data_IF_043177586737
#
_entry.id   IF_043177586737
#
_cell.length_a   1.000
_cell.length_b   1.000
_cell.length_c   1.000
_cell.angle_alpha   90.00
_cell.angle_beta   90.00
_cell.angle_gamma   90.00
#
_symmetry.space_group_name_H-M   'P 1'
#
loop_
_entity.id
_entity.type
_entity.pdbx_description
1 polymer ?
#
# COMPACT_ATOMS: atom_id res chain seq x y z
N UNK A 1 4.33 9.17 -13.06
CA UNK A 1 2.82 9.13 -13.43
C UNK A 1 2.43 10.30 -14.55
N UNK A 2 2.45 11.10 -14.12
CA UNK A 2 2.16 12.84 -14.76
C UNK A 2 2.77 13.02 -16.07
N UNK A 3 3.65 12.67 -16.54
CA UNK A 3 4.46 12.13 -17.94
C UNK A 3 4.10 11.13 -18.53
N UNK A 4 4.23 9.73 -17.57
CA UNK A 4 3.31 8.70 -17.98
C UNK A 4 1.98 9.36 -18.82
N UNK A 5 0.94 10.01 -18.23
CA UNK A 5 -0.72 9.95 -18.69
C UNK A 5 -0.44 10.49 -19.62
N UNK A 6 0.62 11.41 -20.29
CA UNK A 6 0.63 12.00 -21.56
C UNK A 6 0.56 10.96 -22.87
N UNK A 7 1.56 10.09 -22.55
CA UNK A 7 1.41 8.78 -23.86
C UNK A 7 0.26 8.50 -23.46
N UNK A 8 -0.38 7.76 -22.11
CA UNK A 8 -1.06 6.71 -22.47
C UNK A 8 -2.69 7.10 -22.52
N UNK A 9 -2.82 8.68 -22.00
CA UNK A 9 -4.05 8.87 -22.46
C UNK A 9 -4.60 10.18 -23.65
N UNK A 10 -3.43 10.09 -24.48
CA UNK A 10 -3.63 10.67 -26.06
C UNK A 10 -4.53 10.35 -26.68
N UNK A 11 -5.20 11.47 -27.08
CA UNK A 11 -6.76 11.40 -27.89
C UNK A 11 -7.75 10.95 -26.55
N UNK A 12 -7.60 10.24 -25.68
CA UNK A 12 -8.84 9.85 -25.05
C UNK A 12 -9.55 11.26 -24.50
N UNK A 13 -10.92 11.08 -24.40
CA UNK A 13 -11.88 12.23 -23.72
C UNK A 13 -11.54 12.46 -22.14
N UNK A 14 -11.13 13.46 -21.73
CA UNK A 14 -11.54 13.97 -20.00
C UNK A 14 -10.21 13.53 -19.57
N UNK A 15 -8.70 14.29 -20.74
CA UNK A 15 -7.26 14.28 -20.32
C UNK A 15 -7.07 15.33 -19.04
N UNK A 16 -8.15 16.76 -19.79
CA UNK A 16 -8.07 17.99 -18.62
C UNK A 16 -8.35 17.61 -17.31
N UNK A 17 -9.69 16.75 -17.24
CA UNK A 17 -10.22 16.35 -16.13
C UNK A 17 -9.52 15.47 -15.44
N UNK A 18 -8.65 14.37 -15.98
CA UNK A 18 -7.48 13.42 -15.70
C UNK A 18 -6.32 14.32 -14.85
N UNK A 19 -5.81 15.09 -15.34
CA UNK A 19 -4.91 15.84 -14.75
C UNK A 19 -5.53 17.23 -13.33
N UNK A 20 -6.53 17.00 -13.71
CA UNK A 20 -7.34 18.13 -11.91
C UNK A 20 -7.35 16.96 -10.84
N UNK A 21 -7.58 15.64 -11.46
CA UNK A 21 -7.93 14.72 -10.25
C UNK A 21 -7.23 14.24 -10.06
N UNK A 22 -5.98 14.13 -10.30
CA UNK A 22 -4.46 13.66 -10.20
C UNK A 22 -4.04 14.42 -9.24
N UNK A 23 -3.91 16.10 -9.73
CA UNK A 23 -3.30 17.16 -9.01
C UNK A 23 -4.14 17.09 -7.57
N UNK A 24 -4.95 17.45 -7.51
CA UNK A 24 -6.27 17.04 -6.48
C UNK A 24 -5.63 15.97 -5.60
N UNK A 25 -5.37 14.69 -5.81
CA UNK A 25 -5.07 13.36 -5.14
C UNK A 25 -3.56 13.77 -4.94
N UNK A 26 -2.79 14.30 -5.67
CA UNK A 26 -1.41 14.35 -5.09
C UNK A 26 -1.51 15.70 -4.04
N UNK A 27 -2.07 16.86 -4.20
CA UNK A 27 -2.09 17.62 -3.18
C UNK A 27 -2.61 17.49 -1.89
N UNK A 28 -3.94 16.38 -2.05
CA UNK A 28 -4.44 15.58 -0.37
C UNK A 28 -3.31 14.52 -0.22
N UNK A 29 -2.47 13.55 -0.67
CA UNK A 29 -1.14 13.00 -0.32
C UNK A 29 -0.42 13.35 0.32
N UNK A 30 -0.02 15.03 -0.28
CA UNK A 30 0.94 15.75 0.60
C UNK A 30 0.69 15.93 1.38
N UNK A 31 -0.55 16.67 1.45
CA UNK A 31 -0.95 17.30 2.54
C UNK A 31 -1.54 16.32 3.95
N UNK A 32 -1.36 14.94 3.86
CA UNK A 32 -1.97 13.84 4.98
C UNK A 32 -0.17 13.88 5.73
N UNK A 33 0.50 14.10 4.42
CA UNK A 33 2.41 13.42 4.71
C UNK A 33 2.88 14.29 5.90
N UNK A 34 2.65 15.92 5.39
CA UNK A 34 3.36 17.18 5.93
C UNK A 34 2.30 17.76 7.13
N UNK A 35 0.57 16.91 7.42
CA UNK A 35 0.13 17.65 8.90
C UNK A 35 0.90 17.07 10.16
N UNK A 36 0.73 18.06 11.03
CA UNK A 36 1.09 18.50 12.13
C UNK A 36 0.19 17.74 13.11
N UNK A 37 -0.68 17.89 12.70
CA UNK A 37 -1.78 17.04 14.16
C UNK A 37 -2.39 16.10 13.44
N UNK A 38 -2.84 14.79 14.13
CA UNK A 38 -4.14 14.08 13.66
C UNK A 38 -5.10 13.97 13.16
N UNK A 39 -5.49 15.58 13.95
CA UNK A 39 -6.90 15.96 12.80
C UNK A 39 -6.94 16.10 12.03
N UNK A 40 -5.72 17.00 11.34
CA UNK A 40 -5.50 18.01 10.08
C UNK A 40 -4.99 16.70 9.17
N UNK A 41 -4.79 15.65 10.05
CA UNK A 41 -4.29 14.11 9.18
C UNK A 41 -5.54 13.48 8.32
N UNK A 42 -6.52 13.80 9.05
CA UNK A 42 -8.10 13.51 8.97
C UNK A 42 -8.96 13.68 7.26
N UNK A 43 -9.02 15.18 7.48
CA UNK A 43 -9.39 15.92 5.83
C UNK A 43 -9.08 15.87 4.98
N UNK A 44 -7.24 15.41 5.28
CA UNK A 44 -6.74 15.15 4.34
C UNK A 44 -6.47 13.46 3.51
N UNK A 45 -7.02 13.01 4.38
CA UNK A 45 -7.18 11.42 4.23
C UNK A 45 -8.29 11.13 3.41
N UNK A 46 -9.84 11.98 3.93
CA UNK A 46 -11.23 12.20 3.26
C UNK A 46 -10.75 12.68 2.04
N UNK A 47 -9.81 13.92 1.41
CA UNK A 47 -9.53 14.42 -0.04
C UNK A 47 -9.04 13.20 -0.66
N UNK A 48 -8.21 12.35 -0.26
CA UNK A 48 -7.62 11.53 -1.32
C UNK A 48 -8.46 10.78 -0.97
N UNK A 49 -9.60 10.29 -0.21
CA UNK A 49 -10.64 8.96 -1.07
C UNK A 49 -11.65 9.67 -1.71
N UNK A 50 -11.74 10.94 -1.85
CA UNK A 50 -12.98 11.67 -3.13
C UNK A 50 -12.05 11.76 -4.41
N UNK A 51 -10.74 12.23 -4.02
CA UNK A 51 -9.86 12.38 -5.45
C UNK A 51 -9.80 10.89 -5.81
N UNK A 52 -9.77 9.54 -5.03
CA UNK A 52 -9.76 8.69 -5.64
C UNK A 52 -10.96 7.95 -6.27
N UNK A 53 -12.06 7.85 -5.26
CA UNK A 53 -12.97 7.84 -6.48
C UNK A 53 -13.23 8.62 -7.97
N UNK A 54 -13.08 9.56 -8.13
CA UNK A 54 -13.22 10.61 -9.51
C UNK A 54 -12.17 9.87 -10.73
N UNK A 55 -10.57 9.26 -9.89
CA UNK A 55 -9.90 8.53 -10.67
C UNK A 55 -10.44 7.76 -10.69
N UNK A 56 -10.92 6.77 -10.15
CA UNK A 56 -11.29 5.02 -10.37
C UNK A 56 -12.49 5.23 -11.24
N UNK A 57 -13.57 6.25 -11.05
CA UNK A 57 -14.34 6.34 -12.08
C UNK A 57 -13.99 7.42 -13.22
N UNK A 58 -13.02 7.31 -13.70
CA UNK A 58 -12.81 7.99 -14.77
C UNK A 58 -13.16 7.66 -16.30
N UNK A 59 -13.95 6.68 -16.02
CA UNK A 59 -14.13 5.74 -17.36
C UNK A 59 -15.80 5.89 -16.90
N UNK A 60 -16.59 6.82 -16.60
CA UNK A 60 -17.75 7.04 -16.00
C UNK A 60 -19.04 6.46 -16.89
N UNK A 61 -18.31 6.63 -18.32
CA UNK A 61 -19.83 5.63 -19.17
C UNK A 61 -19.68 4.29 -18.93
N UNK A 62 -18.80 3.41 -18.34
CA UNK A 62 -18.72 2.28 -18.01
C UNK A 62 -19.25 1.93 -16.58
N UNK A 63 -20.55 1.03 -16.94
CA UNK A 63 -20.99 0.51 -15.40
C UNK A 63 -20.29 0.03 -14.52
N UNK A 64 -19.50 -0.93 -14.70
CA UNK A 64 -17.98 -1.55 -13.93
C UNK A 64 -17.18 -0.51 -12.88
N UNK A 65 -16.34 0.54 -14.13
CA UNK A 65 -15.80 1.99 -13.53
C UNK A 65 -16.67 2.50 -12.32
N UNK A 66 -18.14 2.58 -12.28
CA UNK A 66 -18.77 3.33 -11.65
C UNK A 66 -19.28 2.77 -10.57
N UNK A 67 -19.16 1.40 -10.48
CA UNK A 67 -19.62 0.73 -9.61
C UNK A 67 -18.43 0.33 -8.88
N UNK A 68 -17.02 0.18 -9.14
CA UNK A 68 -15.79 -0.15 -8.42
C UNK A 68 -15.50 1.63 -7.76
N UNK A 69 -15.79 3.17 -8.26
CA UNK A 69 -15.42 3.87 -7.90
C UNK A 69 -16.27 4.01 -6.39
N UNK A 70 -17.89 3.83 -6.55
CA UNK A 70 -18.96 3.80 -5.85
C UNK A 70 -18.21 2.26 -4.35
N UNK A 71 -17.90 1.54 -4.54
CA UNK A 71 -17.45 0.39 -4.04
C UNK A 71 -16.25 0.95 -3.27
N UNK A 72 -15.22 1.57 -3.78
CA UNK A 72 -13.93 1.93 -2.84
C UNK A 72 -14.04 3.12 -2.44
N UNK A 73 -14.83 3.97 -2.21
CA UNK A 73 -15.70 5.12 -1.49
C UNK A 73 -16.21 4.84 -0.43
N UNK A 74 -17.26 4.00 -0.75
CA UNK A 74 -18.26 3.47 0.66
C UNK A 74 -17.44 2.56 1.54
N UNK A 75 -16.88 1.81 1.10
CA UNK A 75 -15.52 0.84 2.23
C UNK A 75 -14.86 2.08 3.04
N UNK A 76 -13.94 2.79 2.25
CA UNK A 76 -12.96 3.61 2.36
C UNK A 76 -13.88 4.65 3.81
N UNK A 77 -15.15 5.18 3.40
CA UNK A 77 -15.43 5.73 4.58
C UNK A 77 -15.82 5.22 5.75
N UNK A 78 -16.62 3.72 5.37
CA UNK A 78 -16.99 3.21 6.29
C UNK A 78 -15.78 3.20 7.70
N UNK A 79 -14.70 2.84 7.05
CA UNK A 79 -13.61 2.80 7.71
C UNK A 79 -12.93 4.08 8.03
N UNK A 80 -12.87 5.08 7.29
CA UNK A 80 -12.83 6.51 8.05
C UNK A 80 -13.66 6.99 8.85
N UNK A 81 -14.68 6.62 9.31
CA UNK A 81 -16.15 6.96 10.64
C UNK A 81 -15.18 6.63 11.52
N UNK A 82 -14.64 5.14 11.92
CA UNK A 82 -13.93 4.27 13.06
C UNK A 82 -12.64 5.67 13.30
N UNK A 83 -11.78 5.97 12.43
CA UNK A 83 -10.50 6.68 12.13
C UNK A 83 -10.99 8.24 12.84
N UNK A 84 -12.34 8.80 12.49
CA UNK A 84 -12.46 10.00 13.31
C UNK A 84 -13.06 9.84 14.31
N UNK A 85 -13.99 8.93 14.62
CA UNK A 85 -14.14 7.91 16.16
C UNK A 85 -13.21 7.84 17.42
N UNK A 86 -12.14 7.25 16.96
CA UNK A 86 -10.81 6.94 17.46
C UNK A 86 -9.83 8.66 17.80
N UNK A 87 -9.88 9.23 16.84
CA UNK A 87 -9.66 10.85 16.93
C UNK A 87 -9.97 11.31 18.09
N UNK A 88 -11.30 11.57 18.22
CA UNK A 88 -12.15 12.51 19.08
C UNK A 88 -12.14 11.89 20.21
N UNK A 89 -11.92 9.88 20.52
CA UNK A 89 -11.96 10.04 22.00
C UNK A 89 -10.14 10.27 22.28
N UNK A 90 -9.53 9.95 21.51
CA UNK A 90 -7.88 10.52 21.88
C UNK A 90 -7.46 12.21 22.41
N UNK A 91 -8.48 12.72 21.24
CA UNK A 91 -8.58 14.20 21.64
C UNK A 91 -9.31 14.87 22.68
N UNK A 92 -10.39 14.07 23.31
CA UNK A 92 -11.17 14.39 24.26
C UNK A 92 -10.60 13.93 25.87
N UNK A 93 -9.40 12.86 25.99
CA UNK A 93 -8.93 12.37 26.70
C UNK A 93 -7.22 13.10 27.00
N UNK A 94 -7.09 13.62 26.14
CA UNK A 94 -5.78 13.84 26.05
C UNK A 94 -5.44 15.15 25.79
N UNK A 95 -6.34 15.87 25.44
CA UNK A 95 -6.24 17.42 25.28
C UNK A 95 -5.60 17.96 24.29
N UNK A 96 -5.65 17.44 23.32
CA UNK A 96 -4.15 17.57 21.99
C UNK A 96 -4.30 16.25 20.88
N UNK A 97 -4.16 17.50 19.59
CA UNK A 97 -4.10 16.50 18.51
C UNK A 97 -2.54 16.60 18.20
N UNK A 98 -1.45 17.34 18.49
CA UNK A 98 -0.21 17.78 17.92
C UNK A 98 0.50 16.43 18.05
N UNK A 99 1.46 16.29 17.16
CA UNK A 99 2.49 15.54 17.00
C UNK A 99 3.70 15.87 17.42
N UNK A 100 4.14 17.09 17.80
CA UNK A 100 4.45 17.52 18.57
C UNK A 100 5.05 16.69 19.86
N UNK A 101 3.60 16.23 20.54
CA UNK A 101 3.71 15.59 21.27
C UNK A 101 3.95 13.85 21.53
N UNK A 102 4.05 13.55 19.91
CA UNK A 102 5.02 12.20 20.00
C UNK A 102 6.79 12.39 19.60
N UNK A 103 6.35 13.32 19.43
CA UNK A 103 8.28 13.78 19.50
C UNK A 103 9.24 14.10 20.44
N UNK A 104 8.37 14.98 21.36
CA UNK A 104 8.86 14.72 23.12
C UNK A 104 8.97 13.68 23.93
N UNK A 105 8.58 12.44 23.46
CA UNK A 105 8.51 11.15 23.70
C UNK A 105 10.32 10.96 23.69
N UNK A 106 10.73 11.12 22.89
CA UNK A 106 11.69 10.58 22.41
C UNK A 106 12.95 11.58 23.24
N UNK A 107 13.07 12.62 23.43
CA UNK A 107 13.38 13.61 23.61
C UNK A 107 14.32 13.82 25.57
N UNK A 108 13.89 13.19 26.01
CA UNK A 108 14.54 13.34 27.50
C UNK A 108 14.77 12.70 28.03
N UNK A 109 16.20 12.41 28.75
CA UNK A 109 16.75 12.30 29.95
C UNK A 109 15.99 13.00 31.15
N UNK A 110 14.90 12.12 31.56
CA UNK A 110 14.30 12.83 32.45
C UNK A 110 13.21 13.98 32.83
N UNK A 111 12.47 13.92 31.57
CA UNK A 111 11.65 15.26 31.44
C UNK A 111 10.40 14.03 31.27
N UNK A 112 9.19 14.20 31.82
CA UNK A 112 7.95 13.43 31.80
C UNK A 112 7.52 14.49 30.80
N UNK A 113 6.83 13.84 29.75
CA UNK A 113 6.15 14.12 28.20
C UNK A 113 4.94 14.81 28.90
N UNK A 114 3.99 15.91 28.02
CA UNK A 114 3.25 16.82 28.92
C UNK A 114 2.16 15.69 28.92
N UNK A 115 2.30 14.58 27.93
CA UNK A 115 1.43 13.71 27.67
C UNK A 115 1.10 12.31 29.18
N UNK A 116 2.13 12.25 29.86
CA UNK A 116 2.54 11.57 30.59
C UNK A 116 1.65 11.94 31.66
N UNK A 117 0.91 13.07 32.17
CA UNK A 117 -0.06 13.61 32.74
C UNK A 117 -1.53 13.05 32.38
N UNK A 118 -1.33 13.71 31.15
CA UNK A 118 -2.94 13.33 30.81
C UNK A 118 -3.25 12.11 29.98
N UNK A 119 -2.17 11.73 29.43
CA UNK A 119 -2.57 9.74 29.08
C UNK A 119 -2.51 9.20 30.97
N UNK A 120 -1.65 9.65 31.99
CA UNK A 120 -1.93 9.21 32.93
C UNK A 120 -3.24 9.44 33.68
N UNK A 121 -4.07 10.68 33.11
CA UNK A 121 -5.24 10.74 33.49
C UNK A 121 -6.47 9.54 32.82
N UNK A 122 -5.95 9.31 31.36
CA UNK A 122 -6.91 8.76 30.65
C UNK A 122 -6.56 7.49 30.82
N UNK A 123 -5.66 6.82 31.30
CA UNK A 123 -5.29 5.20 32.18
C UNK A 123 -5.95 5.35 33.16
N UNK A 124 -5.76 6.22 33.99
CA UNK A 124 -6.70 6.98 35.33
C UNK A 124 -7.93 6.12 35.50
N UNK A 125 -8.78 7.07 34.57
CA UNK A 125 -10.17 6.83 34.02
C UNK A 125 -10.79 5.44 33.35
N UNK A 126 -9.77 4.67 32.92
CA UNK A 126 -10.33 3.19 32.37
C UNK A 126 -9.24 3.35 31.74
N UNK A 127 -7.94 2.07 31.76
CA UNK A 127 -7.16 1.62 30.66
C UNK A 127 -7.33 1.00 29.57
N UNK A 128 -8.48 1.00 29.29
CA UNK A 128 -8.88 0.65 27.96
C UNK A 128 -9.05 2.04 26.98
N UNK A 129 -9.30 2.79 27.22
CA UNK A 129 -9.43 4.15 26.66
C UNK A 129 -8.91 4.57 25.17
N UNK A 130 -7.60 4.58 25.26
CA UNK A 130 -6.25 4.93 24.71
C UNK A 130 -5.84 3.81 23.65
N UNK A 131 -6.16 2.17 24.10
CA UNK A 131 -5.96 0.68 23.28
C UNK A 131 -7.07 1.06 22.44
N UNK A 132 -8.34 1.35 22.91
CA UNK A 132 -9.57 1.44 22.28
C UNK A 132 -9.91 2.33 20.51
N UNK A 133 -9.02 3.76 21.33
CA UNK A 133 -8.98 4.87 21.07
C UNK A 133 -8.28 4.48 19.45
N UNK A 134 -6.66 3.93 19.90
CA UNK A 134 -5.45 3.47 18.92
C UNK A 134 -6.20 2.13 17.92
N UNK A 135 -6.80 1.50 18.21
CA UNK A 135 -7.50 0.12 17.55
C UNK A 135 -8.41 0.54 16.50
N UNK A 136 -9.34 2.20 16.84
CA UNK A 136 -10.40 2.24 16.49
C UNK A 136 -9.83 3.15 14.69
N UNK A 137 -8.75 4.10 15.27
CA UNK A 137 -7.74 4.86 14.32
C UNK A 137 -7.20 3.53 12.99
N UNK A 138 -6.48 2.34 13.99
CA UNK A 138 -6.00 1.72 13.05
C UNK A 138 -7.31 1.06 11.90
N UNK A 139 -8.10 1.06 12.40
CA UNK A 139 -9.57 0.02 11.36
C UNK A 139 -9.61 1.28 10.37
N UNK A 140 -9.48 2.56 10.81
CA UNK A 140 -9.64 3.77 9.41
C UNK A 140 -8.45 3.01 8.82
N UNK A 141 -7.13 2.97 9.06
CA UNK A 141 -5.60 3.29 8.14
C UNK A 141 -5.90 1.53 7.48
N UNK A 142 -6.46 0.52 8.14
CA UNK A 142 -6.72 -0.63 7.45
C UNK A 142 -7.79 -0.38 6.16
N UNK A 143 -8.72 -0.25 6.41
CA UNK A 143 -9.82 0.51 5.09
C UNK A 143 -8.57 1.15 3.91
N UNK A 144 -7.91 2.41 3.88
CA UNK A 144 -6.81 2.99 2.90
C UNK A 144 -6.15 1.83 2.54
N UNK A 145 -5.36 0.66 3.43
CA UNK A 145 -4.18 -0.19 3.42
C UNK A 145 -4.97 -1.35 2.58
N UNK A 146 -6.63 -1.39 2.34
CA UNK A 146 -7.16 -2.55 2.23
C UNK A 146 -6.52 -3.79 3.03
N UNK A 147 -6.35 -3.97 4.40
CA UNK A 147 -6.34 -4.78 4.67
C UNK A 147 -7.42 -6.03 5.00
N UNK A 148 -7.69 -6.95 5.25
CA UNK A 148 -9.04 -7.79 5.60
C UNK A 148 -9.67 -7.79 6.82
N UNK A 149 -11.02 -7.36 6.64
CA UNK A 149 -11.59 -7.50 5.44
C UNK A 149 -12.30 -6.73 4.65
N UNK A 150 -11.91 -5.30 4.60
CA UNK A 150 -11.89 -4.06 3.92
C UNK A 150 -10.93 -4.13 2.36
N UNK A 151 -10.38 -4.87 2.65
CA UNK A 151 -9.51 -5.85 0.89
C UNK A 151 -10.08 -5.15 -0.19
N UNK A 152 -11.54 -5.47 -0.36
CA UNK A 152 -12.76 -5.61 -1.62
C UNK A 152 -13.06 -4.35 -2.65
N UNK A 153 -12.82 -3.68 -2.03
CA UNK A 153 -12.57 -2.33 -3.04
C UNK A 153 -11.40 -2.34 -4.10
N UNK A 154 -10.19 -3.14 -3.13
CA UNK A 154 -8.81 -2.49 -4.05
C UNK A 154 -8.80 -3.47 -5.17
N UNK A 155 -8.71 -4.64 -5.67
CA UNK A 155 -8.51 -5.16 -7.08
C UNK A 155 -9.90 -4.36 -7.68
N UNK A 156 -11.64 -4.32 -7.13
CA UNK A 156 -12.39 -3.45 -8.85
C UNK A 156 -11.44 -2.31 -8.87
N UNK A 157 -11.19 -1.49 -7.98
CA UNK A 157 -10.28 -0.48 -8.65
C UNK A 157 -9.48 -0.24 -9.65
N UNK A 158 -8.63 -1.58 -10.04
CA UNK A 158 -8.43 -1.62 -11.48
C UNK A 158 -9.28 -1.23 -12.66
N UNK A 159 -10.68 -0.86 -12.53
CA UNK A 159 -11.11 -0.43 -13.69
C UNK A 159 -10.87 0.97 -14.15
N UNK A 160 -10.59 1.46 -12.81
CA UNK A 160 -9.50 3.05 -13.40
C UNK A 160 -8.34 2.93 -14.68
N UNK A 161 -7.88 4.09 -15.04
CA UNK A 161 -7.05 4.23 -15.90
C UNK A 161 -5.94 3.72 -15.13
N UNK A 162 -4.78 2.97 -16.19
CA UNK A 162 -3.20 2.42 -15.20
C UNK A 162 -2.17 3.29 -14.90
N UNK A 163 -2.31 4.68 -15.11
CA UNK A 163 -1.49 5.50 -14.47
C UNK A 163 -2.00 5.75 -12.92
N UNK A 164 -3.47 5.77 -12.81
CA UNK A 164 -4.14 6.15 -11.42
C UNK A 164 -4.04 4.77 -10.38
N UNK A 165 -4.03 3.31 -11.23
CA UNK A 165 -3.49 2.48 -10.77
C UNK A 165 -2.60 1.86 -9.45
N UNK A 166 -0.91 3.21 -10.34
CA UNK A 166 0.33 2.68 -10.53
C UNK A 166 0.34 3.84 -8.86
N UNK A 167 -0.65 4.74 -8.96
CA UNK A 167 -0.21 6.10 -8.71
C UNK A 167 -0.62 5.33 -7.00
N UNK A 168 -1.96 4.87 -6.93
CA UNK A 168 -2.81 4.48 -5.54
C UNK A 168 -2.27 3.53 -5.00
N UNK A 169 -1.45 2.41 -5.82
CA UNK A 169 -0.85 1.39 -5.13
C UNK A 169 0.39 1.22 -4.90
N UNK A 170 1.84 2.02 -5.48
CA UNK A 170 2.75 1.99 -4.95
C UNK A 170 2.75 2.72 -3.82
N UNK A 171 2.37 4.04 -3.54
CA UNK A 171 3.76 4.69 -2.84
C UNK A 171 2.16 5.62 -2.20
N UNK A 172 1.23 5.94 -2.34
CA UNK A 172 -0.05 6.62 -1.91
C UNK A 172 -0.96 6.18 -1.16
N UNK A 173 -2.51 5.42 -1.57
CA UNK A 173 -3.49 5.71 -0.90
C UNK A 173 -3.37 4.37 -0.05
N UNK A 174 -2.70 3.58 -0.63
CA UNK A 174 -2.42 2.37 0.31
C UNK A 174 -1.52 2.10 1.23
N UNK A 175 -0.49 3.19 1.35
CA UNK A 175 0.34 3.20 2.48
C UNK A 175 0.10 3.51 3.51
N UNK A 176 -0.99 4.94 3.57
CA UNK A 176 -1.18 5.75 4.16
C UNK A 176 -1.99 5.16 5.76
N UNK A 177 -2.20 3.82 5.74
CA UNK A 177 -2.61 2.58 6.92
C UNK A 177 -1.22 2.93 7.24
N UNK A 178 -0.29 2.13 6.39
CA UNK A 178 1.24 2.51 7.87
C UNK A 178 1.26 3.00 7.83
N UNK A 179 1.46 4.62 7.04
CA UNK A 179 2.20 5.47 7.33
C UNK A 179 1.29 6.37 8.90
N UNK A 180 0.00 6.00 8.92
CA UNK A 180 -0.37 6.39 10.37
C UNK A 180 0.07 5.86 11.46
N UNK A 181 0.19 4.51 11.36
CA UNK A 181 0.70 3.58 12.61
C UNK A 181 2.28 3.85 12.77
N UNK A 182 2.82 3.96 11.91
CA UNK A 182 4.60 4.63 11.57
C UNK A 182 4.27 5.67 12.45
N UNK A 183 3.38 6.55 12.36
CA UNK A 183 3.41 8.09 12.87
C UNK A 183 2.89 7.89 14.37
N UNK A 184 1.84 6.94 14.89
CA UNK A 184 1.23 6.69 15.66
C UNK A 184 2.55 5.78 16.98
N UNK A 185 3.18 5.34 16.20
CA UNK A 185 4.05 4.26 16.64
C UNK A 185 4.33 4.53 18.16
N UNK A 186 5.20 5.72 18.44
CA UNK A 186 5.28 5.80 20.40
C UNK A 186 3.68 5.73 21.33
N UNK A 187 2.71 5.76 20.57
CA UNK A 187 1.56 5.74 21.50
C UNK A 187 1.53 4.29 21.32
N UNK A 188 1.23 3.66 20.32
CA UNK A 188 0.71 2.20 20.40
C UNK A 188 2.06 1.48 21.16
N UNK A 189 3.24 1.25 20.90
CA UNK A 189 4.12 0.74 22.13
C UNK A 189 3.94 0.99 23.73
N UNK A 190 3.94 2.68 23.78
CA UNK A 190 3.63 2.72 24.78
C UNK A 190 2.10 2.54 25.75
N UNK A 191 0.45 2.84 25.10
CA UNK A 191 -0.46 2.49 25.78
C UNK A 191 -1.46 1.29 25.21
N UNK A 192 -0.35 1.13 24.19
CA UNK A 192 -1.33 -0.11 23.43
C UNK A 192 -0.45 -1.26 22.94
N UNK A 193 0.85 -1.53 23.64
CA UNK A 193 1.50 -3.07 23.30
C UNK A 193 0.56 -4.35 22.93
N UNK A 194 -0.36 -4.57 23.88
CA UNK A 194 -1.11 -5.96 23.82
C UNK A 194 -1.76 -6.10 22.57
N UNK A 195 -2.47 -5.02 21.58
CA UNK A 195 -3.47 -4.39 20.76
C UNK A 195 -2.44 -4.35 19.70
N UNK A 196 -1.40 -4.18 19.63
CA UNK A 196 -0.22 -4.61 18.30
C UNK A 196 -0.28 -6.04 18.06
N UNK A 197 -1.11 -7.39 18.53
CA UNK A 197 -0.61 -8.02 18.24
C UNK A 197 -2.14 -8.46 16.98
N UNK A 198 -3.18 -7.27 17.47
CA UNK A 198 -4.14 -7.44 16.34
C UNK A 198 -3.70 -7.13 14.98
N UNK A 199 -2.93 -6.21 15.01
CA UNK A 199 -2.19 -5.74 13.43
C UNK A 199 -1.43 -6.52 13.37
N UNK A 200 -0.68 -7.34 13.87
CA UNK A 200 0.34 -8.40 13.48
C UNK A 200 -0.85 -9.71 12.81
N UNK A 201 -1.35 -10.12 13.34
CA UNK A 201 -2.99 -11.25 13.18
C UNK A 201 -3.49 -10.99 11.98
N UNK A 202 -4.13 -9.68 11.27
CA UNK A 202 -4.95 -9.06 10.73
C UNK A 202 -3.85 -9.04 9.27
N UNK A 203 -2.37 -8.57 9.94
CA UNK A 203 -1.52 -8.49 8.56
C UNK A 203 -1.12 -10.01 7.93
N UNK A 204 -0.57 -11.24 9.04
CA UNK A 204 0.09 -11.86 8.57
C UNK A 204 -1.20 -13.07 7.62
N UNK A 205 -2.62 -12.59 7.95
CA UNK A 205 -4.02 -13.47 7.78
C UNK A 205 -3.88 -12.67 6.01
N UNK A 206 -4.14 -11.19 6.18
CA UNK A 206 -4.27 -10.48 4.87
C UNK A 206 -2.80 -10.99 4.01
N UNK A 207 -1.53 -11.15 4.21
CA UNK A 207 -0.52 -11.26 3.25
C UNK A 207 -0.68 -12.61 2.63
N UNK A 208 -1.13 -13.66 3.77
CA UNK A 208 -0.84 -14.97 3.11
C UNK A 208 -2.62 -15.40 1.95
N UNK A 209 -3.73 -14.82 2.49
CA UNK A 209 -4.85 -14.57 1.69
C UNK A 209 -4.57 -13.98 0.18
N UNK A 210 -4.12 -12.21 0.27
CA UNK A 210 -3.79 -12.41 -1.05
C UNK A 210 -2.86 -12.31 -1.60
N UNK A 211 -1.71 -13.30 -1.58
CA UNK A 211 -0.62 -13.81 -1.79
C UNK A 211 -1.50 -15.51 -2.69
N UNK A 212 -2.13 -16.19 -1.90
CA UNK A 212 -2.92 -17.19 -2.52
C UNK A 212 -3.93 -16.52 -3.44
N UNK A 213 -4.85 -15.25 -3.35
CA UNK A 213 -5.44 -14.50 -4.33
C UNK A 213 -4.58 -14.75 -5.86
N UNK A 214 -3.28 -13.83 -5.56
CA UNK A 214 -2.45 -13.30 -6.65
C UNK A 214 -2.11 -14.31 -7.42
N UNK A 215 -1.89 -15.69 -6.77
CA UNK A 215 -1.30 -17.17 -7.55
C UNK A 215 -2.79 -17.41 -8.70
N UNK A 216 -3.67 -17.39 -8.55
CA UNK A 216 -4.84 -17.61 -9.21
C UNK A 216 -5.37 -16.55 -10.11
N UNK A 217 -5.21 -15.56 -10.10
CA UNK A 217 -5.42 -13.94 -10.83
C UNK A 217 -5.20 -14.42 -12.18
N UNK A 218 -5.87 -14.31 -13.67
CA UNK A 218 -5.81 -14.33 -15.07
C UNK A 218 -5.22 -12.79 -15.31
N UNK A 219 -5.38 -12.00 -15.17
CA UNK A 219 -5.47 -10.40 -15.22
C UNK A 219 -4.45 -9.56 -14.76
N UNK A 220 -3.52 -8.99 -15.50
CA UNK A 220 -2.38 -8.65 -14.98
C UNK A 220 -2.52 -7.59 -13.73
N UNK A 221 -3.25 -6.33 -13.93
CA UNK A 221 -3.82 -5.72 -13.44
C UNK A 221 -4.17 -5.73 -12.29
N UNK A 222 -5.15 -7.17 -11.67
CA UNK A 222 -5.48 -7.94 -10.59
C UNK A 222 -4.95 -8.49 -9.77
N UNK A 223 -3.66 -9.18 -10.83
CA UNK A 223 -2.17 -10.18 -9.93
C UNK A 223 -1.94 -9.33 -9.25
N UNK A 224 -1.18 -7.74 -9.96
CA UNK A 224 -0.68 -6.47 -9.25
C UNK A 224 -1.17 -6.24 -7.76
N UNK A 225 -2.67 -5.75 -8.17
CA UNK A 225 -3.54 -5.28 -7.20
C UNK A 225 -3.63 -6.32 -5.79
N UNK A 226 -3.58 -7.77 -5.84
CA UNK A 226 -3.25 -8.47 -4.78
C UNK A 226 -2.04 -8.79 -4.07
N UNK A 227 -1.15 -8.52 -5.16
CA UNK A 227 0.60 -8.27 -4.86
C UNK A 227 0.90 -7.07 -3.92
N UNK A 228 0.29 -6.32 -4.23
CA UNK A 228 -0.19 -4.91 -3.57
C UNK A 228 -0.39 -4.95 -1.85
N UNK A 229 -1.82 -5.33 -2.10
CA UNK A 229 -2.69 -6.22 -0.68
C UNK A 229 -1.75 -6.58 0.51
N UNK A 230 -0.87 -7.81 -0.32
CA UNK A 230 -0.25 -8.68 0.03
C UNK A 230 1.99 -7.82 0.45
N UNK A 231 1.75 -7.17 -0.32
CA UNK A 231 3.03 -6.20 0.68
C UNK A 231 2.59 -5.26 1.13
N UNK A 232 1.63 -4.74 1.14
CA UNK A 232 1.38 -3.52 2.82
C UNK A 232 0.84 -4.06 3.70
N UNK A 233 0.45 -5.76 3.84
CA UNK A 233 0.61 -6.45 5.07
C UNK A 233 1.77 -6.71 5.17
N UNK A 234 2.71 -6.90 4.31
CA UNK A 234 4.40 -7.10 5.11
C UNK A 234 4.50 -5.92 6.02
N UNK A 235 4.33 -4.94 5.47
CA UNK A 235 4.62 -3.80 6.22
C UNK A 235 3.84 -3.59 7.63
N UNK A 236 2.33 -3.79 7.40
CA UNK A 236 2.03 -3.77 8.84
C UNK A 236 2.56 -4.94 10.00
N UNK A 237 2.62 -6.11 9.34
CA UNK A 237 3.35 -7.23 10.16
C UNK A 237 4.43 -6.23 10.83
N UNK A 238 5.33 -6.11 9.95
CA UNK A 238 6.83 -5.75 10.26
C UNK A 238 6.18 -4.48 11.52
N UNK A 239 5.29 -3.75 11.23
CA UNK A 239 5.30 -2.44 12.71
C UNK A 239 4.45 -3.43 14.00
N UNK A 240 3.91 -4.38 13.44
CA UNK A 240 3.11 -5.07 14.64
C UNK A 240 4.02 -5.86 15.54
N UNK A 241 5.12 -6.47 14.75
CA UNK A 241 5.86 -7.07 15.74
C UNK A 241 6.97 -6.89 16.40
N UNK A 242 7.18 -5.53 16.49
CA UNK A 242 7.70 -4.49 17.24
C UNK A 242 6.78 -4.01 18.96
N UNK A 243 7.41 -5.39 19.90
CA UNK A 243 7.02 -5.23 21.10
C UNK A 243 8.36 -4.35 22.02
N UNK A 244 7.65 -4.19 22.90
CA UNK A 244 8.32 -3.81 24.11
C UNK A 244 8.80 -4.92 24.72
N UNK A 245 9.93 -5.19 24.95
CA UNK A 245 9.94 -6.62 26.26
C UNK A 245 10.50 -7.91 25.43
N UNK A 246 10.67 -7.86 24.53
CA UNK A 246 11.40 -8.86 23.08
C UNK A 246 12.90 -8.68 23.23
N UNK A 247 13.38 -7.16 23.17
CA UNK A 247 14.82 -6.67 22.94
C UNK A 247 14.96 -6.07 24.14
N UNK A 248 16.01 -6.23 25.10
CA UNK A 248 16.58 -5.64 25.99
C UNK A 248 16.96 -3.75 25.35
N UNK A 249 16.65 -3.43 24.52
CA UNK A 249 17.16 -2.21 24.05
C UNK A 249 16.06 -2.17 23.00
N UNK A 250 15.57 -0.85 23.09
CA UNK A 250 15.29 0.56 22.13
C UNK A 250 16.70 1.09 22.28
N UNK A 251 17.25 0.55 21.29
CA UNK A 251 18.91 1.21 20.85
C UNK A 251 18.57 2.30 20.36
N UNK A 252 19.35 3.31 20.35
CA UNK A 252 19.28 4.47 19.54
C UNK A 252 18.55 4.75 18.17
N UNK A 253 19.01 2.98 17.53
CA UNK A 253 18.24 2.76 15.91
C UNK A 253 17.48 2.53 15.69
N UNK A 254 15.74 2.22 16.90
CA UNK A 254 15.01 2.12 16.81
C UNK A 254 14.32 0.26 16.89
N UNK A 255 13.12 -0.25 16.68
CA UNK A 255 12.91 -1.58 16.82
C UNK A 255 13.42 -1.80 15.11
N UNK A 256 13.53 -3.18 15.03
CA UNK A 256 14.47 -3.81 13.53
C UNK A 256 12.76 -3.69 12.68
N UNK A 257 11.87 -4.03 12.88
CA UNK A 257 10.61 -4.13 12.81
C UNK A 257 9.95 -2.31 11.92
N UNK A 258 10.27 -1.72 12.83
CA UNK A 258 9.92 -0.05 12.29
C UNK A 258 10.83 -0.10 11.03
N UNK A 259 11.68 -0.25 11.05
CA UNK A 259 12.85 0.27 10.18
C UNK A 259 12.55 -0.56 8.48
N UNK A 260 12.28 -2.04 9.19
CA UNK A 260 12.68 -2.60 7.64
C UNK A 260 10.96 -2.14 6.88
N UNK A 261 9.94 -1.95 7.95
CA UNK A 261 8.63 -1.31 7.27
C UNK A 261 8.98 -0.32 6.59
N UNK A 262 9.85 0.92 6.98
CA UNK A 262 9.87 2.07 6.16
C UNK A 262 10.73 1.57 4.87
N UNK A 263 11.88 1.14 5.20
CA UNK A 263 12.22 0.62 4.13
C UNK A 263 11.95 -0.03 2.83
N UNK A 264 11.11 -1.49 3.15
CA UNK A 264 10.28 -1.78 2.47
C UNK A 264 8.74 -0.81 1.77
N UNK A 265 8.68 0.05 2.38
CA UNK A 265 7.52 1.44 1.79
C UNK A 265 8.53 1.73 0.52
N UNK A 266 9.77 2.23 0.92
CA UNK A 266 10.63 2.94 0.50
C UNK A 266 10.70 1.99 -1.16
N UNK A 267 11.19 0.92 -1.05
CA UNK A 267 11.67 0.12 -2.28
C UNK A 267 10.64 -0.80 -2.87
N UNK A 268 9.39 -0.92 -2.21
CA UNK A 268 7.85 -1.18 -2.54
C UNK A 268 7.65 -0.13 -3.52
N UNK A 269 7.50 1.27 -3.39
CA UNK A 269 7.06 2.75 -4.24
C UNK A 269 7.69 2.38 -5.32
N UNK A 270 8.90 2.15 -5.51
CA UNK A 270 9.91 2.14 -6.82
C UNK A 270 9.48 0.78 -7.33
N UNK A 271 9.56 -0.15 -7.21
CA UNK A 271 9.27 -1.59 -8.18
C UNK A 271 7.39 -1.94 -8.13
N UNK A 272 6.46 -1.31 -7.10
CA UNK A 272 5.32 -1.03 -7.60
C UNK A 272 4.97 -0.21 -9.00
N UNK A 273 5.57 1.27 -9.04
CA UNK A 273 4.81 1.97 -10.01
C UNK A 273 5.75 1.07 -11.23
N UNK A 274 7.11 0.53 -11.31
CA UNK A 274 7.51 -0.36 -12.36
C UNK A 274 6.63 -0.86 -12.93
N UNK A 275 6.18 -1.52 -12.20
CA UNK A 275 5.31 -2.72 -12.47
C UNK A 275 3.78 -2.36 -12.91
N UNK A 276 3.07 -1.54 -12.45
CA UNK A 276 1.98 -0.74 -12.97
C UNK A 276 2.38 0.14 -14.31
N UNK A 277 2.99 0.54 -14.56
CA UNK A 277 3.39 1.57 -15.62
C UNK A 277 3.50 0.21 -16.78
N UNK A 278 4.59 -0.05 -16.43
CA UNK A 278 4.95 -1.59 -17.78
C UNK A 278 4.05 -2.63 -17.70
N UNK A 279 3.11 -2.72 -16.67
CA UNK A 279 1.42 -3.51 -17.29
C UNK A 279 0.80 -2.60 -18.35
N UNK A 280 0.75 -0.80 -18.12
CA UNK A 280 0.21 0.06 -18.84
C UNK A 280 0.69 -0.31 -20.24
N UNK A 281 2.02 -0.33 -20.13
CA UNK A 281 2.37 -0.32 -21.47
C UNK A 281 1.78 -1.41 -22.43
N UNK A 282 1.94 -2.39 -21.43
CA UNK A 282 2.01 -4.23 -22.09
C UNK A 282 0.23 -3.62 -22.74
N UNK A 283 -0.50 -3.35 -21.80
CA UNK A 283 -1.87 -3.22 -22.04
C UNK A 283 -2.40 -1.85 -23.08
N UNK A 284 -1.70 -1.33 -23.41
CA UNK A 284 -1.95 -0.25 -24.26
C UNK A 284 -1.12 -0.76 -25.61
N UNK A 285 -0.61 -1.98 -25.33
CA UNK A 285 0.41 -2.55 -26.86
C UNK A 285 -0.39 -3.82 -27.02
N UNK A 286 -1.52 -4.30 -26.28
CA UNK A 286 -2.32 -5.92 -26.60
C UNK A 286 -3.61 -5.51 -26.75
N UNK A 287 -3.93 -4.04 -25.99
CA UNK A 287 -5.54 -3.64 -25.81
C UNK A 287 -6.45 -5.03 -25.05
N UNK A 288 -5.43 -5.42 -23.93
CA UNK A 288 -6.74 -6.32 -23.62
C UNK A 288 -5.51 -6.59 -21.50
N UNK A 289 -6.52 -6.63 -20.56
CA UNK A 289 -6.09 -7.08 -19.35
C UNK A 289 -5.63 -8.27 -19.05
N UNK A 290 -6.15 -8.98 -19.79
CA UNK A 290 -5.71 -10.70 -19.32
C UNK A 290 -4.81 -11.39 -20.21
N UNK A 291 -4.46 -12.29 -19.25
CA UNK A 291 -2.81 -12.99 -19.46
C UNK A 291 -2.83 -13.97 -20.75
N UNK A 292 -4.10 -14.44 -21.19
CA UNK A 292 -4.49 -15.42 -22.00
C UNK A 292 -4.34 -14.30 -23.53
N UNK A 293 -4.23 -13.02 -23.74
CA UNK A 293 -3.73 -12.57 -24.72
C UNK A 293 -2.87 -12.10 -24.81
N UNK A 294 -2.09 -12.66 -23.97
CA UNK A 294 -0.67 -11.64 -24.12
C UNK A 294 0.35 -13.02 -24.59
N UNK A 295 1.81 -12.66 -24.65
CA UNK A 295 2.69 -13.83 -24.94
C UNK A 295 3.34 -13.64 -26.07
N UNK A 296 4.91 -14.09 -25.54
CA UNK A 296 5.81 -13.89 -26.31
C UNK A 296 6.06 -12.48 -27.02
N UNK A 297 5.96 -11.51 -26.23
CA UNK A 297 6.02 -10.04 -26.34
C UNK A 297 7.71 -9.44 -26.00
N UNK A 298 8.08 -10.22 -25.65
CA UNK A 298 9.56 -9.75 -25.26
C UNK A 298 10.77 -9.22 -26.62
N UNK A 299 9.69 -9.36 -27.51
CA UNK A 299 10.77 -9.49 -29.17
C UNK A 299 10.22 -8.17 -29.25
N UNK A 300 9.26 -7.29 -28.67
CA UNK A 300 8.26 -6.51 -29.20
C UNK A 300 8.59 -5.11 -28.06
N UNK A 301 8.39 -5.77 -27.29
CA UNK A 301 8.72 -4.58 -25.90
C UNK A 301 10.06 -5.02 -25.37
N UNK A 302 11.49 -4.38 -25.73
CA UNK A 302 12.40 -5.36 -25.10
C UNK A 302 12.48 -4.03 -24.19
N UNK A 303 11.96 -2.92 -23.99
CA UNK A 303 12.74 -1.92 -22.87
C UNK A 303 11.85 -2.64 -21.40
N UNK A 304 10.31 -2.40 -22.09
CA UNK A 304 9.66 -2.89 -20.87
C UNK A 304 9.20 -3.93 -20.85
N UNK A 305 10.06 -4.90 -21.24
CA UNK A 305 10.64 -6.37 -21.00
C UNK A 305 11.31 -6.37 -19.81
N UNK A 306 12.85 -5.51 -20.21
CA UNK A 306 14.03 -5.34 -18.91
C UNK A 306 13.43 -4.66 -17.52
N UNK A 307 12.48 -3.87 -17.54
CA UNK A 307 12.83 -2.74 -16.88
C UNK A 307 11.30 -3.94 -15.59
N UNK A 308 10.51 -4.43 -15.92
CA UNK A 308 9.71 -5.40 -15.41
C UNK A 308 10.06 -6.45 -15.19
N UNK A 309 11.16 -7.44 -15.82
CA UNK A 309 11.76 -7.92 -15.07
C UNK A 309 12.72 -7.90 -13.62
N UNK A 310 13.02 -6.65 -14.33
CA UNK A 310 13.79 -6.17 -12.99
C UNK A 310 13.11 -5.65 -11.50
N UNK A 311 12.22 -5.10 -11.94
CA UNK A 311 10.54 -5.20 -10.95
C UNK A 311 10.25 -6.48 -10.19
N UNK A 312 9.92 -7.37 -11.16
CA UNK A 312 9.63 -9.01 -10.57
C UNK A 312 10.75 -9.38 -10.14
N UNK A 313 11.84 -9.43 -10.43
CA UNK A 313 13.06 -9.61 -9.47
C UNK A 313 13.47 -9.01 -7.79
N UNK A 314 13.40 -7.39 -7.74
CA UNK A 314 13.38 -6.91 -6.47
C UNK A 314 12.00 -7.42 -5.64
N UNK A 315 10.59 -6.99 -5.93
CA UNK A 315 9.81 -7.49 -5.24
C UNK A 315 9.51 -9.25 -5.15
N UNK A 316 10.15 -10.32 -6.13
CA UNK A 316 10.48 -11.39 -5.59
C UNK A 316 11.15 -11.81 -4.01
N UNK A 317 12.08 -10.26 -4.45
CA UNK A 317 13.28 -10.87 -2.98
C UNK A 317 14.85 -11.77 -3.21
N UNK A 318 14.79 -11.32 -4.31
CA UNK A 318 16.18 -11.69 -5.02
C UNK A 318 17.24 -11.06 -4.54
N UNK A 319 18.52 -11.50 -4.19
CA UNK A 319 19.80 -11.07 -3.68
C UNK A 319 20.15 -9.82 -4.98
N UNK A 320 20.52 -9.09 -3.89
CA UNK A 320 20.81 -7.82 -4.88
C UNK A 320 20.21 -6.83 -5.35
N UNK A 321 18.67 -7.31 -5.05
CA UNK A 321 18.17 -6.06 -5.81
C UNK A 321 17.16 -5.54 -4.52
N UNK A 322 16.48 -4.48 -4.54
CA UNK A 322 16.40 -3.72 -3.49
C UNK A 322 15.13 -4.57 -1.80
N UNK A 323 14.17 -5.34 -2.52
CA UNK A 323 13.33 -6.02 -1.94
C UNK A 323 13.46 -7.18 -0.97
N UNK A 324 15.18 -7.63 -1.88
CA UNK A 324 15.87 -8.76 -1.03
C UNK A 324 15.58 -8.07 0.99
N UNK A 325 17.02 -7.20 1.27
CA UNK A 325 17.23 -6.72 2.14
C UNK A 325 15.82 -6.46 3.04
N UNK A 326 14.97 -5.40 2.05
CA UNK A 326 13.85 -5.30 3.16
C UNK A 326 13.36 -6.37 3.53
N UNK A 327 12.76 -7.43 2.94
CA UNK A 327 11.95 -8.32 3.15
C UNK A 327 12.90 -9.22 4.39
N UNK A 328 13.86 -9.39 3.88
CA UNK A 328 14.74 -10.42 5.19
C UNK A 328 14.97 -9.40 6.00
N UNK A 329 14.62 -8.45 6.45
CA UNK A 329 14.67 -7.73 7.96
C UNK A 329 13.26 -7.90 8.46
N UNK A 330 12.24 -8.07 7.56
CA UNK A 330 11.11 -8.09 7.92
C UNK A 330 10.72 -9.43 8.66
N UNK A 331 10.85 -10.30 7.46
CA UNK A 331 11.39 -11.60 8.12
C UNK A 331 11.87 -12.27 9.26
N UNK A 332 13.44 -11.70 9.63
CA UNK A 332 13.90 -11.92 10.39
C UNK A 332 12.62 -10.92 11.74
N UNK A 333 12.85 -9.80 12.12
CA UNK A 333 11.79 -9.26 13.15
C UNK A 333 10.79 -10.39 13.36
N UNK A 334 9.97 -10.88 12.17
CA UNK A 334 8.72 -12.00 12.70
C UNK A 334 9.25 -13.07 13.08
N UNK A 335 10.67 -13.73 13.16
CA UNK A 335 11.25 -14.72 13.33
C UNK A 335 11.48 -14.58 15.28
N UNK A 336 11.93 -13.50 15.46
CA UNK A 336 11.79 -12.54 16.53
C UNK A 336 10.65 -12.81 17.68
N UNK A 337 9.68 -11.80 17.18
CA UNK A 337 8.33 -12.06 17.64
C UNK A 337 7.82 -13.25 17.25
N UNK A 338 8.37 -14.34 16.57
CA UNK A 338 7.40 -15.59 16.89
C UNK A 338 7.77 -16.76 15.27
N UNK A 339 8.24 -17.97 15.81
CA UNK A 339 8.59 -18.66 14.30
C UNK A 339 7.61 -19.39 13.59
N UNK A 340 6.03 -19.06 14.21
CA UNK A 340 4.84 -19.52 13.51
C UNK A 340 4.72 -18.30 12.59
N UNK A 341 5.06 -17.03 12.81
CA UNK A 341 4.44 -15.92 12.17
C UNK A 341 5.81 -15.65 11.15
N UNK A 342 7.13 -15.81 11.83
CA UNK A 342 8.20 -16.08 10.30
C UNK A 342 8.18 -17.38 9.32
N UNK A 343 7.65 -18.36 9.80
CA UNK A 343 7.04 -19.55 8.55
C UNK A 343 6.18 -19.04 7.96
N UNK A 344 5.43 -18.51 8.38
CA UNK A 344 4.12 -17.86 7.52
C UNK A 344 4.64 -16.60 6.77
N UNK A 345 5.17 -16.02 6.91
CA UNK A 345 5.71 -14.88 6.02
C UNK A 345 6.37 -15.32 5.05
N UNK A 346 7.65 -16.23 5.58
CA UNK A 346 8.33 -17.33 4.28
C UNK A 346 7.77 -17.59 3.20
N UNK A 347 6.55 -18.20 3.66
CA UNK A 347 5.88 -18.65 2.89
C UNK A 347 5.13 -17.73 1.75
N UNK A 348 4.77 -16.98 2.10
CA UNK A 348 4.03 -15.82 1.39
C UNK A 348 5.02 -14.88 0.78
N UNK A 349 6.19 -15.06 1.30
CA UNK A 349 7.58 -14.49 0.02
C UNK A 349 7.48 -15.28 -0.89
N UNK A 350 7.84 -16.66 -0.96
CA UNK A 350 7.82 -17.81 -1.86
C UNK A 350 6.86 -17.78 -2.97
N UNK A 351 5.16 -17.19 -2.21
CA UNK A 351 4.32 -17.25 -2.74
C UNK A 351 4.59 -15.95 -3.82
N UNK A 352 5.12 -14.98 -3.51
CA UNK A 352 5.35 -13.75 -3.90
C UNK A 352 6.03 -13.76 -5.16
N UNK A 353 7.40 -15.48 -5.40
CA UNK A 353 8.20 -14.99 -6.08
C UNK A 353 7.23 -15.71 -7.60
N UNK A 354 6.56 -16.98 -6.93
CA UNK A 354 5.68 -17.96 -7.54
C UNK A 354 5.02 -16.67 -8.60
N UNK A 355 3.99 -16.14 -7.80
CA UNK A 355 3.04 -15.54 -9.04
C UNK A 355 3.44 -13.92 -10.00
N UNK A 356 4.65 -13.77 -9.24
CA UNK A 356 4.90 -12.70 -10.61
C UNK A 356 5.80 -13.34 -11.37
N UNK A 357 6.63 -14.48 -11.32
CA UNK A 357 7.49 -14.99 -12.22
C UNK A 357 6.12 -15.86 -13.14
N UNK A 358 5.22 -16.26 -12.50
CA UNK A 358 4.32 -16.80 -13.47
C UNK A 358 3.56 -15.83 -14.22
N UNK A 359 3.15 -14.53 -14.11
CA UNK A 359 2.80 -12.98 -14.40
C UNK A 359 3.97 -12.86 -15.63
N UNK A 360 5.58 -13.09 -15.27
CA UNK A 360 6.19 -12.73 -15.94
C UNK A 360 6.94 -12.88 -17.20
N UNK A 361 6.66 -14.99 -17.12
CA UNK A 361 6.55 -15.63 -18.38
C UNK A 361 5.75 -16.05 -18.76
N UNK A 362 4.60 -15.65 -18.21
CA UNK A 362 3.39 -15.70 -19.28
C UNK A 362 2.73 -14.80 -19.71
N UNK A 363 3.53 -13.35 -19.66
CA UNK A 363 3.72 -12.62 -20.92
C UNK A 363 4.29 -11.97 -22.11
N UNK A 364 5.99 -12.57 -21.35
CA UNK A 364 6.95 -11.75 -22.45
C UNK A 364 7.47 -13.12 -22.75
N UNK A 365 7.18 -14.46 -22.41
CA UNK A 365 7.99 -16.06 -22.68
C UNK A 365 6.56 -16.99 -23.39
N UNK A 366 5.20 -16.73 -22.65
CA UNK A 366 4.53 -17.79 -23.15
C UNK A 366 4.47 -17.75 -24.74
N UNK A 367 3.03 -18.44 -25.19
CA UNK A 367 2.83 -18.86 -26.63
C UNK A 367 2.17 -17.66 -27.07
N UNK A 368 2.87 -17.00 -28.02
CA UNK A 368 2.21 -15.88 -28.73
C UNK A 368 0.97 -16.25 -29.36
N UNK A 369 0.17 -15.07 -29.38
CA UNK A 369 -1.58 -15.37 -29.65
C UNK A 369 -1.61 -14.51 -31.18
N UNK A 370 -1.12 -15.37 -32.27
CA UNK A 370 -1.24 -14.93 -33.17
C UNK A 370 -2.36 -14.26 -33.95
N UNK A 371 -3.41 -14.89 -33.42
CA UNK A 371 -4.98 -14.14 -33.92
C UNK A 371 -5.42 -12.94 -33.31
N UNK A 372 -5.05 -12.38 -32.33
CA UNK A 372 -4.47 -11.35 -31.88
C UNK A 372 -3.62 -10.03 -32.28
N UNK A 373 -2.56 -10.72 -32.72
CA UNK A 373 -1.56 -10.20 -33.03
C UNK A 373 -1.44 -10.20 -34.77
N UNK A 374 -2.23 -10.51 -35.48
CA UNK A 374 -2.66 -10.69 -36.84
C UNK A 374 -3.58 -9.19 -37.44
N UNK A 375 -4.18 -9.33 -36.29
CA UNK A 375 -5.03 -7.77 -36.58
C UNK A 375 -4.45 -6.43 -35.89
N UNK A 376 -3.30 -6.29 -34.90
CA UNK A 376 -2.78 -5.46 -34.33
C UNK A 376 -1.47 -6.02 -33.85
N UNK A 377 0.03 -5.58 -34.29
CA UNK A 377 1.00 -5.85 -33.89
C UNK A 377 1.58 -5.05 -32.70
N UNK A 378 1.79 -5.71 -32.03
CA UNK A 378 2.54 -5.20 -30.52
C UNK A 378 3.89 -4.45 -30.65
N UNK A 379 3.73 -3.25 -30.23
CA UNK A 379 4.74 -2.46 -30.62
C UNK A 379 5.28 -1.80 -29.28
N UNK A 380 6.46 -1.26 -28.83
CA UNK A 380 7.22 -0.65 -27.97
C UNK A 380 6.51 0.68 -27.52
N UNK A 381 6.21 0.94 -26.00
CA UNK A 381 5.53 1.91 -26.26
C UNK A 381 6.27 3.30 -26.02
N UNK A 382 5.33 4.95 -26.36
CA UNK A 382 6.30 5.77 -26.71
C UNK A 382 7.43 6.28 -25.14
N UNK A 383 8.20 7.06 -25.93
CA UNK A 383 9.05 7.52 -24.95
C UNK A 383 8.14 8.23 -23.69
N UNK A 384 7.44 8.68 -23.45
CA UNK A 384 6.85 9.37 -22.61
C UNK A 384 6.20 8.14 -21.19
N UNK A 385 6.28 6.99 -21.84
CA UNK A 385 5.21 5.82 -20.76
C UNK A 385 7.07 5.00 -20.68
N UNK A 386 7.89 5.04 -21.42
CA UNK A 386 9.06 4.03 -21.19
C UNK A 386 10.46 4.52 -20.04
N UNK A 387 10.62 6.10 -20.46
CA UNK A 387 11.41 6.95 -19.63
C UNK A 387 11.06 6.94 -18.45
N UNK A 388 9.87 7.34 -17.57
CA UNK A 388 9.13 7.39 -16.42
C UNK A 388 9.35 5.82 -15.52
#
# INVERSE_FOLDING_TARGET
VHIYSFGYLHGENGFQRHYAFLSLFTMSMLGLVVATNIFQMYPFSELMGVSSYLLIGFYYPLHAAVAASKKAFIVTRFADLFFLIGILIFGFYTESFSFSFVNNLQLADGAVPFIAADAAKAVAAGGFILPTALVLMFIGGAGKSAMFPLHIWLPDAMEGPTPVSALIHAATMVVAGVFQIARLFPLWIEYAPGQMSIVVWIGVFTAFYAAAVACAQSDIKRVLAFSTISQIAFMMVALGVCLPGHHEVIDAHGSLGYMASMFHLFTHAMFKACLFLGAGCIIHAVHSNEMSAMGGLRKYMPVTHITFLISCLAIAGIPFFSGFSSKDEIITACFEYSPVVGWIMTGVAAMTAFYMFRLYYGIFWGTENKELHAHHTPHEAPLTMTVP
#
